data_IF_783228821461
#
_entry.id   IF_783228821461
#
_cell.length_a   1.000
_cell.length_b   1.000
_cell.length_c   1.000
_cell.angle_alpha   90.00
_cell.angle_beta   90.00
_cell.angle_gamma   90.00
#
_symmetry.space_group_name_H-M   'P 1'
#
loop_
_entity.id
_entity.type
_entity.pdbx_description
1 polymer ?
#
# COMPACT_ATOMS: atom_id res chain seq x y z
N UNK A 1 -0.14 17.15 10.79
CA UNK A 1 -0.01 16.05 10.03
C UNK A 1 -0.43 15.37 9.04
N UNK A 2 -0.18 14.87 8.01
CA UNK A 2 -1.43 13.94 7.07
C UNK A 2 -0.59 12.40 8.37
N UNK A 3 -1.54 11.70 8.44
CA UNK A 3 -2.01 10.57 8.67
C UNK A 3 -1.68 9.79 7.86
N UNK A 4 -0.85 8.87 8.08
CA UNK A 4 -0.26 7.57 6.47
C UNK A 4 -0.89 6.70 7.77
N UNK A 5 -2.28 6.85 7.52
CA UNK A 5 -3.15 5.25 8.36
C UNK A 5 -3.20 4.06 6.76
N UNK A 6 -3.19 3.11 6.91
CA UNK A 6 -3.34 1.90 6.67
C UNK A 6 -4.74 1.73 6.27
N UNK A 7 -5.42 1.57 5.26
CA UNK A 7 -6.27 1.18 5.05
C UNK A 7 -6.96 -0.09 4.34
N UNK A 8 -7.12 -0.91 5.01
CA UNK A 8 -7.51 -2.67 4.79
C UNK A 8 -8.73 -2.58 4.09
N UNK A 9 -9.43 -1.95 4.24
CA UNK A 9 -10.90 -1.65 3.27
C UNK A 9 -10.27 -1.36 1.71
N UNK A 10 -9.51 -0.29 1.85
CA UNK A 10 -8.93 0.14 0.81
C UNK A 10 -8.02 -0.36 -0.36
N UNK A 11 -7.40 -1.22 0.84
CA UNK A 11 -6.48 -2.61 0.00
C UNK A 11 -7.09 -3.61 -1.05
N UNK A 12 -8.57 -3.95 0.07
CA UNK A 12 -9.24 -4.98 -0.50
C UNK A 12 -10.00 -4.57 -2.01
N UNK A 13 -10.90 -3.22 -1.92
CA UNK A 13 -11.09 -2.77 -2.83
C UNK A 13 -10.41 -2.61 -4.10
N UNK A 14 -9.01 -1.68 -4.01
CA UNK A 14 -8.33 -2.04 -4.73
C UNK A 14 -7.96 -3.00 -5.30
N UNK A 15 -7.70 -4.22 -4.64
CA UNK A 15 -6.81 -5.00 -5.25
C UNK A 15 -8.30 -6.08 -5.80
N UNK A 16 -9.90 -5.91 -5.45
CA UNK A 16 -10.64 -6.81 -6.09
C UNK A 16 -10.69 -6.10 -7.08
N UNK A 17 -10.73 -4.49 -7.82
CA UNK A 17 -10.91 -4.39 -8.83
C UNK A 17 -9.75 -4.48 -10.17
N UNK A 18 -8.40 -4.58 -8.95
CA UNK A 18 -7.08 -5.00 -9.76
C UNK A 18 -7.01 -6.19 -10.48
N UNK A 19 -8.01 -7.18 -9.29
CA UNK A 19 -7.69 -8.89 -10.16
C UNK A 19 -8.96 -8.76 -11.10
N UNK A 20 -10.23 -8.15 -11.14
CA UNK A 20 -11.48 -8.53 -12.23
C UNK A 20 -10.67 -8.01 -13.58
N UNK A 21 -9.66 -6.66 -13.36
CA UNK A 21 -9.05 -6.19 -14.67
C UNK A 21 -8.11 -7.41 -15.10
N UNK A 22 -7.24 -7.64 -14.55
CA UNK A 22 -6.22 -9.03 -14.53
C UNK A 22 -6.76 -9.91 -15.09
N UNK A 23 -7.63 -10.29 -14.37
CA UNK A 23 -8.51 -11.32 -14.52
C UNK A 23 -8.87 -11.76 -16.40
N UNK A 24 -9.49 -10.28 -16.08
CA UNK A 24 -10.25 -10.56 -17.81
C UNK A 24 -8.99 -10.18 -18.98
N UNK A 25 -8.20 -9.15 -18.70
CA UNK A 25 -6.96 -9.45 -19.76
C UNK A 25 -6.30 -10.31 -19.63
N UNK A 26 -5.92 -11.39 -18.86
CA UNK A 26 -5.54 -12.85 -18.87
C UNK A 26 -6.56 -13.79 -19.53
N UNK A 27 -7.61 -13.61 -19.60
CA UNK A 27 -8.19 -14.63 -19.95
C UNK A 27 -8.33 -15.71 -18.83
N UNK A 28 -8.22 -15.29 -17.48
CA UNK A 28 -7.99 -16.58 -16.28
C UNK A 28 -9.23 -17.29 -15.98
N UNK A 29 -9.16 -18.43 -15.86
CA UNK A 29 -10.23 -19.52 -15.58
C UNK A 29 -10.94 -19.39 -14.13
N UNK A 30 -11.88 -19.06 -13.98
CA UNK A 30 -12.76 -18.66 -12.89
C UNK A 30 -12.06 -19.39 -11.95
N UNK A 31 -11.93 -19.97 -11.42
CA UNK A 31 -11.18 -20.78 -10.27
C UNK A 31 -10.09 -20.18 -9.72
N UNK A 32 -8.92 -19.55 -10.70
CA UNK A 32 -8.24 -18.31 -10.52
C UNK A 32 -8.47 -17.20 -10.02
N UNK A 33 -9.46 -16.90 -10.00
CA UNK A 33 -9.88 -15.60 -9.59
C UNK A 33 -9.71 -14.96 -7.78
N UNK A 34 -10.10 -16.40 -7.16
CA UNK A 34 -9.93 -16.00 -5.68
C UNK A 34 -8.49 -15.88 -5.17
N UNK A 35 -7.70 -16.96 -5.60
CA UNK A 35 -6.47 -17.18 -5.77
C UNK A 35 -5.65 -15.58 -5.98
N UNK A 36 -5.57 -15.37 -6.79
CA UNK A 36 -4.90 -14.16 -7.41
C UNK A 36 -5.56 -13.12 -6.43
N UNK A 37 -6.47 -13.05 -6.08
CA UNK A 37 -7.19 -11.75 -5.27
C UNK A 37 -6.48 -11.91 -4.20
N UNK A 38 -6.40 -12.66 -3.34
CA UNK A 38 -5.77 -13.16 -1.75
C UNK A 38 -3.99 -12.44 -2.23
N UNK A 39 -3.26 -13.21 -3.66
CA UNK A 39 -1.78 -12.48 -3.96
C UNK A 39 -1.51 -11.26 -4.21
N UNK A 40 -3.06 -10.65 -4.88
CA UNK A 40 -2.80 -9.05 -5.40
C UNK A 40 -2.93 -7.90 -3.76
N UNK A 41 -4.01 -8.76 -3.26
CA UNK A 41 -4.15 -8.09 -2.05
C UNK A 41 -3.15 -8.26 -1.10
N UNK A 42 -2.61 -9.27 -0.77
CA UNK A 42 -1.72 -9.12 0.35
C UNK A 42 -0.72 -8.61 -0.59
N UNK A 43 0.27 -8.07 -1.55
CA UNK A 43 1.38 -7.46 -1.94
C UNK A 43 0.55 -6.35 -2.04
N UNK A 44 -0.79 -5.36 -2.23
CA UNK A 44 -1.31 -4.37 -2.31
C UNK A 44 -0.85 -4.05 -0.64
N UNK A 45 -1.22 -4.42 0.13
CA UNK A 45 -1.23 -4.62 1.84
C UNK A 45 0.22 -4.37 2.29
N UNK A 46 1.49 -5.03 1.88
CA UNK A 46 2.86 -4.84 1.50
C UNK A 46 3.36 -3.61 1.68
N UNK A 47 2.73 -3.64 0.33
CA UNK A 47 3.60 -2.20 -0.16
C UNK A 47 2.64 -1.11 0.54
N UNK A 48 1.41 -1.09 0.95
CA UNK A 48 1.09 0.04 1.34
C UNK A 48 1.31 0.66 3.12
N UNK A 49 1.91 -0.94 3.45
CA UNK A 49 2.69 -0.82 4.91
C UNK A 49 3.79 -0.47 4.86
N UNK A 50 4.64 -0.64 3.72
CA UNK A 50 5.90 0.02 3.79
C UNK A 50 5.98 1.63 3.16
N UNK A 51 4.68 1.64 2.12
CA UNK A 51 5.34 3.08 2.03
C UNK A 51 4.23 4.04 3.49
N UNK A 52 3.82 3.49 4.45
CA UNK A 52 3.51 4.27 5.56
C UNK A 52 4.82 4.25 6.58
N UNK A 53 5.42 3.02 6.38
CA UNK A 53 6.39 3.38 7.59
C UNK A 53 7.45 4.07 6.67
N UNK A 54 8.09 3.91 5.43
CA UNK A 54 8.87 4.87 4.71
C UNK A 54 8.66 6.67 4.98
N UNK A 55 7.28 6.53 4.87
CA UNK A 55 6.87 8.12 4.84
C UNK A 55 6.96 8.43 6.46
N UNK A 56 6.92 7.72 7.69
CA UNK A 56 6.92 8.19 8.94
C UNK A 56 8.53 8.02 9.39
N UNK A 57 9.28 7.12 8.64
CA UNK A 57 10.58 7.62 9.08
C UNK A 57 11.13 8.77 8.05
N UNK A 58 11.21 8.92 7.07
CA UNK A 58 11.59 10.13 6.23
C UNK A 58 10.71 11.09 7.03
N UNK A 59 9.41 11.67 7.70
CA UNK A 59 9.09 12.68 8.43
C UNK A 59 9.37 12.66 9.74
N UNK A 60 10.13 11.88 10.41
CA UNK A 60 10.55 11.43 11.62
C UNK A 60 12.42 12.16 11.57
N UNK A 61 12.93 11.52 9.99
CA UNK A 61 14.14 12.41 10.13
C UNK A 61 14.57 13.51 9.50
N UNK A 62 13.23 14.55 9.00
CA UNK A 62 13.15 15.48 8.42
C UNK A 62 12.68 16.47 9.63
N UNK A 63 12.05 15.90 10.64
CA UNK A 63 11.79 16.82 11.99
C UNK A 63 13.45 16.91 12.61
N UNK A 64 14.13 15.92 12.80
CA UNK A 64 15.60 15.85 13.58
C UNK A 64 16.03 16.99 12.35
N UNK A 65 16.38 16.73 11.43
CA UNK A 65 16.97 17.95 10.79
C UNK A 65 17.04 19.60 10.54
N UNK A 66 15.87 19.58 10.52
CA UNK A 66 15.59 21.29 11.07
C UNK A 66 15.46 21.74 12.84
N UNK A 67 15.34 20.41 13.85
CA UNK A 67 15.92 21.00 14.91
C UNK A 67 17.41 21.01 15.11
N UNK A 68 17.66 20.40 14.35
CA UNK A 68 19.78 21.08 14.58
C UNK A 68 19.87 22.11 13.93
N UNK A 69 18.85 22.56 12.89
CA UNK A 69 19.33 24.02 12.13
C UNK A 69 18.61 24.99 12.67
N UNK A 70 17.30 24.63 13.42
CA UNK A 70 17.07 25.95 14.38
C UNK A 70 18.11 26.59 15.65
N UNK A 71 18.59 24.89 16.17
CA UNK A 71 19.54 25.38 16.95
C UNK A 71 21.09 26.04 16.66
N UNK A 72 21.59 25.98 15.52
CA UNK A 72 22.29 26.72 14.53
C UNK A 72 22.09 28.61 14.70
#
# INVERSE_FOLDING_TARGET
>A
MKTYDFSFGRVLLAAAVFTAILAWQADLSWNWWLPAFFVVAAIFALMHAFYNWANRKLNAMGRRAREVEDQL
#
